data_IF_585984372866
#
_entry.id   IF_585984372866
#
_cell.length_a   1.000
_cell.length_b   1.000
_cell.length_c   1.000
_cell.angle_alpha   90.00
_cell.angle_beta   90.00
_cell.angle_gamma   90.00
#
_symmetry.space_group_name_H-M   'P 1'
#
loop_
_entity.id
_entity.type
_entity.pdbx_description
1 polymer ?
#
# COMPACT_ATOMS: atom_id res chain seq x y z
N UNK A 1 20.80 1.38 -3.95
CA UNK A 1 20.62 2.37 -5.52
C UNK A 1 20.25 3.37 -5.48
N UNK A 2 20.41 4.69 -6.19
CA UNK A 2 20.12 5.95 -6.31
C UNK A 2 18.82 6.10 -6.17
N UNK A 3 18.55 7.41 -5.91
CA UNK A 3 16.70 7.64 -5.92
C UNK A 3 16.19 7.70 -7.00
N UNK A 4 16.85 8.08 -8.01
CA UNK A 4 16.34 8.15 -9.52
C UNK A 4 15.92 6.59 -10.15
N UNK A 5 16.77 5.99 -9.77
CA UNK A 5 16.93 4.60 -10.07
C UNK A 5 15.64 4.00 -9.76
N UNK A 6 15.30 4.13 -8.21
CA UNK A 6 13.69 3.71 -7.44
C UNK A 6 13.10 4.75 -7.91
N UNK A 7 12.85 5.46 -8.33
CA UNK A 7 11.98 6.51 -9.16
C UNK A 7 11.53 5.80 -10.27
N UNK A 8 12.40 5.66 -10.97
CA UNK A 8 12.20 4.88 -12.12
C UNK A 8 11.51 3.44 -12.17
N UNK A 9 12.00 2.60 -11.18
CA UNK A 9 11.14 1.12 -10.82
C UNK A 9 9.58 1.21 -10.15
N UNK A 10 9.79 2.23 -9.35
CA UNK A 10 8.23 2.58 -8.91
C UNK A 10 7.46 3.30 -9.71
N UNK A 11 7.81 3.58 -10.68
CA UNK A 11 6.92 4.49 -11.29
C UNK A 11 6.86 5.55 -11.12
N UNK A 12 7.45 6.59 -10.18
CA UNK A 12 7.02 7.50 -10.05
C UNK A 12 8.45 8.68 -9.88
N UNK A 13 7.90 10.22 -9.40
CA UNK A 13 8.95 11.34 -9.33
C UNK A 13 10.06 10.84 -8.90
N UNK A 14 11.59 11.70 -8.85
CA UNK A 14 12.30 11.71 -8.08
C UNK A 14 12.46 12.41 -6.82
N UNK A 15 11.67 13.64 -6.90
CA UNK A 15 11.25 14.55 -5.95
C UNK A 15 10.04 13.26 -5.02
N UNK A 16 9.64 12.74 -5.01
CA UNK A 16 8.28 12.08 -4.86
C UNK A 16 8.88 11.17 -3.87
N UNK A 17 10.20 10.21 -4.11
CA UNK A 17 11.22 9.52 -3.67
C UNK A 17 11.94 9.96 -2.02
N UNK A 18 12.60 11.55 -2.47
CA UNK A 18 13.07 12.86 -1.83
C UNK A 18 11.93 12.90 -0.58
N UNK A 19 10.85 12.74 -1.06
CA UNK A 19 9.51 13.92 0.11
C UNK A 19 9.19 12.24 0.69
N UNK A 20 9.47 11.11 0.23
CA UNK A 20 8.74 10.14 1.07
C UNK A 20 9.53 9.55 2.23
N UNK A 21 11.64 9.47 1.96
CA UNK A 21 12.39 9.42 2.36
C UNK A 21 12.80 10.08 3.66
N UNK A 22 12.68 11.17 3.54
CA UNK A 22 12.34 12.33 4.36
C UNK A 22 11.49 12.84 5.42
N UNK A 23 10.40 11.58 5.30
CA UNK A 23 9.13 11.51 6.02
C UNK A 23 8.26 12.80 5.64
N UNK A 24 8.73 13.68 4.26
CA UNK A 24 7.64 14.90 4.16
C UNK A 24 6.11 14.42 4.20
N UNK A 25 6.22 12.86 3.30
CA UNK A 25 5.08 12.23 3.22
C UNK A 25 4.44 10.85 4.09
N UNK A 26 3.61 10.17 3.85
CA UNK A 26 3.15 8.82 4.72
C UNK A 26 3.45 9.28 6.13
N UNK A 27 3.55 10.08 6.85
CA UNK A 27 3.26 10.34 8.03
C UNK A 27 2.10 9.84 8.79
N UNK A 28 1.13 10.23 8.38
CA UNK A 28 -0.53 10.17 8.81
C UNK A 28 -0.33 8.79 9.74
N UNK A 29 -0.38 7.57 9.38
CA UNK A 29 -0.76 6.40 10.10
C UNK A 29 0.76 5.85 10.11
N UNK A 30 1.60 5.67 11.16
CA UNK A 30 2.46 4.61 12.14
C UNK A 30 2.54 2.94 11.32
N UNK A 31 2.70 2.85 10.36
CA UNK A 31 3.04 1.42 9.93
C UNK A 31 4.25 0.36 10.44
N UNK A 32 5.27 1.49 10.96
CA UNK A 32 6.75 1.05 11.91
C UNK A 32 6.38 0.31 13.22
N UNK A 33 5.32 -0.21 13.65
CA UNK A 33 4.66 -0.81 15.29
C UNK A 33 4.26 -1.90 14.81
N UNK A 34 4.02 -2.44 13.55
CA UNK A 34 3.15 -3.51 13.13
C UNK A 34 4.27 -4.37 11.90
N UNK A 35 4.66 -5.09 13.37
CA UNK A 35 5.72 -6.24 12.46
C UNK A 35 5.44 -6.90 11.35
N UNK A 36 4.18 -7.65 11.50
CA UNK A 36 3.36 -8.36 10.07
C UNK A 36 3.34 -7.47 8.90
N UNK A 37 2.83 -6.44 9.41
CA UNK A 37 2.51 -5.37 8.31
C UNK A 37 3.91 -4.60 7.70
N UNK A 38 4.88 -4.86 8.46
CA UNK A 38 6.93 -4.69 8.13
C UNK A 38 7.13 -5.35 7.08
N UNK A 39 6.94 -6.55 7.51
CA UNK A 39 7.69 -8.06 7.13
C UNK A 39 6.98 -8.24 5.49
N UNK A 40 5.46 -8.08 5.67
CA UNK A 40 5.40 -8.21 4.07
C UNK A 40 5.78 -6.68 3.15
N UNK A 41 6.04 -5.78 3.56
CA UNK A 41 6.48 -4.57 2.62
C UNK A 41 7.80 -4.99 2.79
N UNK A 42 8.65 -5.04 3.54
CA UNK A 42 10.44 -5.62 3.12
C UNK A 42 10.21 -6.63 2.20
N UNK A 43 9.35 -7.87 2.12
CA UNK A 43 9.25 -8.80 0.92
C UNK A 43 8.48 -7.98 -0.12
N UNK A 44 8.02 -7.65 -0.22
CA UNK A 44 7.92 -6.93 -1.08
C UNK A 44 8.94 -5.87 -2.03
N UNK A 45 9.33 -4.78 -1.38
CA UNK A 45 10.36 -4.07 -1.59
C UNK A 45 11.62 -5.36 -2.07
N UNK A 46 12.32 -6.31 -1.39
CA UNK A 46 13.39 -7.12 -1.35
C UNK A 46 13.24 -7.45 -3.24
N UNK A 47 12.09 -8.38 -3.47
CA UNK A 47 11.72 -8.92 -4.43
C UNK A 47 11.67 -7.69 -5.81
N UNK A 48 10.65 -6.73 -5.63
CA UNK A 48 10.99 -5.34 -6.33
C UNK A 48 12.54 -5.07 -6.66
N UNK A 49 13.20 -4.88 -5.72
CA UNK A 49 14.66 -4.24 -5.87
C UNK A 49 15.54 -5.95 -6.95
N UNK A 50 15.13 -6.81 -6.91
CA UNK A 50 15.91 -7.86 -7.23
C UNK A 50 15.37 -8.40 -8.53
N UNK A 51 14.37 -7.34 -8.99
CA UNK A 51 13.56 -7.26 -10.11
C UNK A 51 13.25 -8.85 -10.41
N UNK A 52 12.60 -9.55 -9.18
CA UNK A 52 11.98 -10.51 -9.09
C UNK A 52 10.46 -10.88 -9.45
N UNK A 53 9.53 -9.52 -9.72
CA UNK A 53 8.14 -9.81 -9.55
C UNK A 53 8.00 -9.01 -11.14
N UNK A 54 6.72 -9.79 -11.85
CA UNK A 54 6.01 -9.24 -12.75
C UNK A 54 5.20 -7.94 -11.83
N UNK A 55 4.71 -6.95 -13.28
CA UNK A 55 3.63 -5.93 -12.86
C UNK A 55 2.11 -6.95 -11.81
N UNK A 56 1.95 -7.98 -12.65
CA UNK A 56 0.33 -8.66 -11.42
C UNK A 56 1.34 -8.91 -10.70
N UNK A 57 2.04 -9.94 -10.37
CA UNK A 57 2.82 -10.17 -8.73
C UNK A 57 3.13 -8.81 -7.92
N UNK A 58 3.45 -7.90 -8.48
CA UNK A 58 3.45 -6.79 -7.65
C UNK A 58 2.22 -6.26 -7.16
N UNK A 59 1.31 -5.97 -8.06
CA UNK A 59 0.03 -5.57 -8.06
C UNK A 59 -0.81 -6.49 -7.04
N UNK A 60 -0.91 -7.67 -6.78
CA UNK A 60 -1.53 -9.00 -5.88
C UNK A 60 -1.00 -8.37 -4.60
N UNK A 61 0.51 -8.44 -4.51
CA UNK A 61 1.26 -8.51 -2.98
C UNK A 61 0.87 -6.82 -2.34
N UNK A 62 0.80 -5.74 -3.07
CA UNK A 62 0.45 -4.46 -2.85
C UNK A 62 -1.00 -4.68 -2.57
N UNK A 63 -1.87 -5.35 -2.86
CA UNK A 63 -3.17 -5.45 -2.83
C UNK A 63 -3.55 -6.31 -1.32
N UNK A 64 -2.85 -7.20 -1.22
CA UNK A 64 -2.62 -8.14 0.00
C UNK A 64 -2.11 -7.00 1.04
N UNK A 65 -0.91 -6.18 1.09
CA UNK A 65 -0.95 -5.50 2.13
C UNK A 65 -1.50 -4.04 2.46
N UNK A 66 -2.49 -3.63 1.42
CA UNK A 66 -3.34 -3.00 1.16
C UNK A 66 -4.58 -3.04 2.50
N UNK A 67 -5.12 -5.06 2.09
CA UNK A 67 -5.83 -5.64 2.84
C UNK A 67 -5.64 -5.68 4.25
N UNK A 68 -4.67 -6.44 4.54
CA UNK A 68 -3.81 -6.30 5.61
C UNK A 68 -4.22 -4.98 6.99
N UNK A 69 -3.59 -3.68 6.20
CA UNK A 69 -3.29 -3.20 6.79
C UNK A 69 -4.71 -2.24 7.29
N UNK A 70 -6.15 -2.39 6.07
CA UNK A 70 -7.55 -2.52 6.41
C UNK A 70 -7.85 -3.23 7.53
N UNK A 71 -7.79 -4.33 7.23
CA UNK A 71 -8.65 -5.37 7.92
C UNK A 71 -8.00 -4.92 10.00
N UNK A 72 -6.87 -4.62 9.84
CA UNK A 72 -6.42 -3.80 11.57
C UNK A 72 -6.72 -2.66 11.76
N UNK A 73 -7.85 -2.12 10.67
CA UNK A 73 -8.30 -0.80 11.20
C UNK A 73 -7.36 0.29 11.05
N UNK A 74 -5.81 0.09 10.49
CA UNK A 74 -4.95 1.24 10.85
C UNK A 74 -5.66 2.56 10.22
N UNK A 75 -6.11 2.54 8.75
CA UNK A 75 -6.74 3.27 7.78
C UNK A 75 -7.34 4.19 8.36
N UNK A 76 -7.89 3.76 10.02
CA UNK A 76 -9.45 4.40 10.62
C UNK A 76 -8.98 5.90 11.48
N UNK A 77 -7.71 5.86 11.67
CA UNK A 77 -6.74 6.74 12.33
C UNK A 77 -6.56 7.64 11.29
N UNK A 78 -6.16 7.84 9.79
CA UNK A 78 -6.38 8.76 9.19
C UNK A 78 -7.66 9.08 9.16
N UNK A 79 -8.41 8.37 8.89
CA UNK A 79 -10.04 9.30 9.27
C UNK A 79 -10.20 10.07 10.25
N UNK A 80 -9.81 9.64 10.96
CA UNK A 80 -9.82 10.81 12.15
C UNK A 80 -9.16 11.63 12.27
N UNK A 81 -7.97 11.79 11.86
CA UNK A 81 -6.80 12.89 11.31
C UNK A 81 -7.57 14.07 10.34
N UNK A 82 -8.36 13.14 9.27
CA UNK A 82 -8.83 13.81 7.95
C UNK A 82 -10.17 14.56 8.42
N UNK A 83 -11.04 13.90 9.65
CA UNK A 83 -12.15 14.53 10.13
C UNK A 83 -12.29 13.95 11.58
N UNK A 84 -12.38 14.50 12.09
CA UNK A 84 -12.15 14.75 14.06
C UNK A 84 -13.88 13.76 14.14
N UNK A 85 -14.72 14.44 13.26
CA UNK A 85 -15.97 14.47 13.72
C UNK A 85 -16.95 13.08 12.94
N UNK A 86 -15.67 12.42 12.61
CA UNK A 86 -16.01 10.82 11.84
C UNK A 86 -15.82 9.65 12.86
N UNK A 87 -17.11 9.06 12.85
CA UNK A 87 -17.22 7.79 14.03
C UNK A 87 -16.38 6.73 13.36
N UNK A 88 -15.62 6.45 13.57
CA UNK A 88 -14.41 5.53 13.18
C UNK A 88 -15.38 3.85 13.47
N UNK A 89 -15.92 3.98 14.71
CA UNK A 89 -16.59 2.74 15.66
C UNK A 89 -17.80 2.37 14.98
N UNK A 90 -18.64 3.16 14.23
CA UNK A 90 -19.92 2.60 13.34
C UNK A 90 -19.51 2.73 11.50
N UNK A 91 -18.15 2.71 11.55
CA UNK A 91 -18.14 2.22 9.87
C UNK A 91 -17.03 0.99 9.79
N UNK A 92 -17.93 0.23 8.91
CA UNK A 92 -17.55 -1.39 8.15
C UNK A 92 -16.75 -1.46 6.73
N UNK A 93 -16.59 -0.26 6.39
CA UNK A 93 -16.12 0.18 4.78
C UNK A 93 -14.52 -0.88 5.04
N UNK A 94 -13.93 -0.44 5.76
CA UNK A 94 -12.41 -1.32 5.70
C UNK A 94 -12.64 -2.79 5.65
N UNK A 95 -13.58 -3.39 6.61
CA UNK A 95 -13.74 -4.70 6.56
C UNK A 95 -14.88 -5.76 5.34
N UNK A 96 -15.58 -4.72 4.86
CA UNK A 96 -16.37 -5.16 3.64
C UNK A 96 -15.66 -5.06 2.17
N UNK A 97 -14.66 -4.05 2.12
CA UNK A 97 -13.98 -3.76 0.56
C UNK A 97 -12.50 -5.28 0.88
N UNK A 98 -12.22 -5.20 2.09
CA UNK A 98 -10.82 -5.98 2.22
C UNK A 98 -11.76 -7.55 1.56
N UNK A 99 -13.30 -8.20 1.55
CA UNK A 99 -13.49 -9.15 1.10
C UNK A 99 -13.14 -9.05 -0.50
N UNK A 100 -13.36 -7.76 -1.35
CA UNK A 100 -13.52 -7.67 -2.96
C UNK A 100 -11.71 -8.04 -3.57
N UNK A 101 -11.65 -9.42 -3.79
CA UNK A 101 -10.15 -8.93 -4.83
C UNK A 101 -10.05 -8.43 -6.24
N UNK A 102 -8.87 -7.94 -5.77
CA UNK A 102 -8.49 -6.21 -7.13
C UNK A 102 -7.88 -7.01 -7.95
N UNK A 103 -8.47 -8.36 -8.23
CA UNK A 103 -8.07 -9.39 -9.83
C UNK A 103 -9.42 -8.98 -10.44
N UNK A 104 -9.83 -8.11 -11.34
CA UNK A 104 -10.53 -8.87 -12.32
C UNK A 104 -9.79 -9.81 -12.85
N UNK A 105 -10.44 -11.07 -13.26
CA UNK A 105 -9.73 -12.21 -14.55
C UNK A 105 -9.79 -11.19 -15.82
N UNK A 106 -8.78 -11.58 -16.26
CA UNK A 106 -8.42 -10.88 -17.35
C UNK A 106 -9.43 -11.57 -18.58
N UNK A 107 -10.20 -10.38 -19.23
CA UNK A 107 -11.42 -10.17 -20.21
C UNK A 107 -10.89 -11.10 -20.88
N UNK A 108 -11.21 -12.74 -21.05
CA UNK A 108 -10.93 -13.50 -22.20
C UNK A 108 -11.70 -13.40 -23.66
N UNK A 109 -11.47 -12.34 -24.48
CA UNK A 109 -11.78 -12.07 -25.75
C UNK A 109 -13.07 -11.17 -26.16
N UNK A 110 -12.85 -10.63 -26.46
CA UNK A 110 -13.94 -9.91 -27.66
C UNK A 110 -13.12 -8.70 -28.60
N UNK A 111 -13.28 -9.31 -30.06
CA UNK A 111 -12.37 -9.12 -31.34
C UNK A 111 -12.54 -6.92 -30.91
#
# INVERSE_FOLDING_TARGET
MKQAEVAKLLGVSQPAISLYSRKMRGKAICLENQDEIEKLVENLADLLAKKELSSSEFIVMFCEICKAIRAKGLLCELHKVLDPTFDVEKCELCLTVSKISCLREPVSGSE
#
